data_IF_374529417430
#
_entry.id   IF_374529417430
#
_cell.length_a   1.000
_cell.length_b   1.000
_cell.length_c   1.000
_cell.angle_alpha   90.00
_cell.angle_beta   90.00
_cell.angle_gamma   90.00
#
_symmetry.space_group_name_H-M   'P 1'
#
loop_
_entity.id
_entity.type
_entity.pdbx_description
1 polymer ?
#
# COMPACT_ATOMS: atom_id res chain seq x y z
N UNK A 1 21.93 -28.81 -15.72
CA UNK A 1 21.36 -27.94 -14.39
C UNK A 1 21.47 -26.49 -14.00
N UNK A 2 20.66 -26.01 -14.53
CA UNK A 2 20.53 -24.81 -14.40
C UNK A 2 20.04 -24.00 -13.26
N UNK A 3 21.25 -23.62 -12.54
CA UNK A 3 21.10 -23.07 -11.16
C UNK A 3 20.55 -21.17 -11.52
N UNK A 4 19.16 -21.40 -11.48
CA UNK A 4 18.29 -19.97 -11.40
C UNK A 4 19.14 -18.94 -10.76
N UNK A 5 19.67 -17.87 -11.22
CA UNK A 5 20.37 -16.14 -9.99
C UNK A 5 19.12 -16.40 -8.88
N UNK A 6 17.83 -16.59 -9.05
CA UNK A 6 16.42 -16.12 -8.17
C UNK A 6 17.17 -17.06 -6.52
N UNK A 7 18.15 -17.99 -7.07
CA UNK A 7 18.33 -19.18 -6.19
C UNK A 7 19.66 -18.59 -5.51
N UNK A 8 20.59 -18.02 -6.03
CA UNK A 8 21.72 -17.22 -5.25
C UNK A 8 20.97 -15.75 -4.95
N UNK A 9 20.40 -14.96 -5.20
CA UNK A 9 20.07 -13.72 -5.25
C UNK A 9 19.13 -14.02 -3.73
N UNK A 10 17.94 -15.08 -3.91
CA UNK A 10 17.40 -15.57 -2.61
C UNK A 10 17.99 -16.11 -1.28
N UNK A 11 19.44 -16.47 -1.85
CA UNK A 11 20.32 -16.97 -0.62
C UNK A 11 21.24 -15.51 0.10
N UNK A 12 21.50 -14.77 -1.00
CA UNK A 12 22.17 -13.74 -0.29
C UNK A 12 20.96 -12.69 0.14
N UNK A 13 20.02 -12.66 -0.31
CA UNK A 13 19.02 -11.53 0.43
C UNK A 13 18.12 -12.38 1.58
N UNK A 14 18.03 -13.50 2.27
CA UNK A 14 17.79 -14.14 3.41
C UNK A 14 17.73 -13.39 4.22
N UNK A 15 18.67 -11.97 4.83
CA UNK A 15 18.34 -11.71 5.49
C UNK A 15 17.61 -9.92 5.67
N UNK A 16 17.13 -10.02 4.08
CA UNK A 16 16.11 -9.38 3.78
C UNK A 16 14.56 -9.09 3.75
N UNK A 17 14.52 -10.45 3.85
CA UNK A 17 12.91 -10.99 3.87
C UNK A 17 12.11 -12.21 4.62
N UNK A 18 11.21 -11.99 4.45
CA UNK A 18 10.26 -13.30 5.59
C UNK A 18 11.25 -14.32 5.77
N UNK A 19 11.91 -14.64 4.89
CA UNK A 19 12.48 -16.17 5.45
C UNK A 19 11.24 -17.31 4.50
N UNK A 20 11.41 -18.55 5.24
CA UNK A 20 10.16 -19.30 4.66
C UNK A 20 9.19 -19.44 5.66
N UNK A 21 9.04 -18.87 6.78
CA UNK A 21 7.97 -18.96 7.75
C UNK A 21 6.76 -18.46 7.20
N UNK A 22 6.25 -17.75 6.32
CA UNK A 22 5.24 -17.85 5.87
C UNK A 22 4.69 -18.40 5.40
N UNK A 23 5.36 -19.64 4.93
CA UNK A 23 5.06 -20.71 3.81
C UNK A 23 4.64 -22.21 5.19
N UNK A 24 4.79 -21.53 6.37
CA UNK A 24 4.70 -22.60 7.49
C UNK A 24 3.23 -23.14 7.47
N UNK A 25 2.68 -24.40 7.65
CA UNK A 25 1.28 -24.66 7.62
C UNK A 25 0.50 -24.05 8.68
N UNK A 26 0.99 -23.93 9.80
CA UNK A 26 0.29 -22.77 11.10
C UNK A 26 -0.22 -21.72 10.86
N UNK A 27 0.72 -21.16 9.78
CA UNK A 27 0.76 -19.77 8.96
C UNK A 27 -0.47 -19.44 8.16
N UNK A 28 -0.25 -20.43 7.05
CA UNK A 28 -1.13 -20.16 5.67
C UNK A 28 -2.61 -20.48 6.38
N UNK A 29 -2.92 -21.58 7.45
CA UNK A 29 -4.13 -22.27 7.62
C UNK A 29 -4.56 -21.09 8.42
N UNK A 30 -4.13 -20.53 9.51
CA UNK A 30 -4.25 -19.15 10.04
C UNK A 30 -4.86 -18.15 9.31
N UNK A 31 -3.84 -17.92 7.93
CA UNK A 31 -4.39 -17.05 6.88
C UNK A 31 -5.49 -17.04 6.27
N UNK A 32 -5.64 -18.62 6.14
CA UNK A 32 -7.14 -18.90 5.18
C UNK A 32 -7.96 -18.53 6.25
N UNK A 33 -8.37 -19.02 7.62
CA UNK A 33 -9.62 -18.56 8.51
C UNK A 33 -9.31 -17.07 8.44
N UNK A 34 -8.44 -16.44 8.18
CA UNK A 34 -9.05 -15.20 8.36
C UNK A 34 -9.30 -14.39 7.42
N UNK A 35 -9.29 -15.15 6.34
CA UNK A 35 -9.82 -14.86 4.82
C UNK A 35 -11.37 -15.03 5.19
N UNK A 36 -11.45 -16.53 4.92
CA UNK A 36 -12.94 -16.92 4.95
C UNK A 36 -14.12 -16.03 6.41
N UNK A 37 -13.21 -15.62 7.50
CA UNK A 37 -14.32 -14.74 8.26
C UNK A 37 -14.59 -13.55 7.59
N UNK A 38 -13.99 -13.56 6.32
CA UNK A 38 -14.34 -12.18 5.76
C UNK A 38 -13.79 -10.52 5.96
N UNK A 39 -14.44 -9.49 5.67
CA UNK A 39 -14.12 -8.64 6.34
C UNK A 39 -14.48 -8.00 7.47
N UNK A 40 -13.88 -7.90 8.45
CA UNK A 40 -13.77 -7.91 9.70
C UNK A 40 -14.64 -6.50 10.56
N UNK A 41 -15.40 -6.96 11.30
CA UNK A 41 -15.63 -6.11 12.04
C UNK A 41 -15.02 -4.57 12.97
N UNK A 42 -13.56 -5.68 13.11
CA UNK A 42 -12.08 -4.87 14.02
C UNK A 42 -11.76 -5.21 13.01
N UNK A 43 -11.23 -4.34 11.87
CA UNK A 43 -10.39 -4.18 10.76
C UNK A 43 -8.86 -3.32 11.65
N UNK A 44 -7.25 -3.74 11.08
CA UNK A 44 -6.27 -3.14 11.53
C UNK A 44 -6.24 -1.62 12.33
N UNK A 45 -7.71 -0.92 11.55
CA UNK A 45 -7.79 0.55 11.45
C UNK A 45 -8.07 0.59 13.00
N UNK A 46 -8.92 -0.01 13.31
CA UNK A 46 -10.35 -0.05 14.38
C UNK A 46 -9.01 -0.55 15.71
N UNK A 47 -8.85 -2.00 15.51
CA UNK A 47 -7.76 -2.50 16.99
C UNK A 47 -6.45 -1.31 16.80
N UNK A 48 -5.90 -0.31 15.89
CA UNK A 48 -5.28 1.07 16.46
C UNK A 48 -5.86 1.73 16.99
N UNK A 49 -7.18 2.20 16.68
CA UNK A 49 -7.73 3.71 16.95
C UNK A 49 -8.16 3.13 18.59
N UNK A 50 -8.78 2.15 19.05
CA UNK A 50 -8.96 1.60 19.93
C UNK A 50 -7.91 1.49 21.25
N UNK A 51 -6.76 1.09 20.82
CA UNK A 51 -5.50 1.23 21.41
C UNK A 51 -5.10 2.59 21.96
N UNK A 52 -5.60 3.65 20.35
CA UNK A 52 -5.12 4.85 20.87
C UNK A 52 -5.88 5.28 21.93
N UNK A 53 -7.23 5.27 21.98
CA UNK A 53 -7.93 5.76 22.61
C UNK A 53 -7.77 5.13 24.58
N UNK A 54 -7.45 3.76 24.60
CA UNK A 54 -6.83 3.13 25.42
C UNK A 54 -5.70 4.26 26.08
N UNK A 55 -5.18 4.28 25.55
CA UNK A 55 -3.65 4.75 25.87
C UNK A 55 -3.72 6.65 25.90
N UNK A 56 -4.56 7.05 25.73
CA UNK A 56 -4.90 8.45 25.51
C UNK A 56 -5.19 9.21 26.99
N UNK A 57 -5.18 10.40 27.10
CA UNK A 57 -5.57 11.03 28.33
C UNK A 57 -6.71 11.16 28.16
N UNK A 58 -7.78 11.67 29.57
CA UNK A 58 -9.14 11.75 29.27
C UNK A 58 -9.42 12.62 28.44
N UNK A 59 -8.97 13.97 27.97
CA UNK A 59 -8.94 14.69 27.72
C UNK A 59 -9.02 14.49 25.97
N UNK A 60 -7.89 13.61 25.85
CA UNK A 60 -7.44 13.42 24.10
C UNK A 60 -8.79 12.86 23.54
N UNK A 61 -8.84 11.58 24.82
CA UNK A 61 -9.81 10.47 24.19
C UNK A 61 -11.07 11.22 24.17
N UNK A 62 -11.90 12.41 24.82
CA UNK A 62 -12.85 13.04 24.50
C UNK A 62 -12.83 13.54 23.33
N UNK A 63 -11.70 14.47 22.64
CA UNK A 63 -11.81 15.22 22.28
C UNK A 63 -11.38 14.23 20.68
N UNK A 64 -10.72 12.83 20.44
CA UNK A 64 -11.34 12.46 19.52
C UNK A 64 -12.18 11.40 19.55
N UNK A 65 -13.10 10.86 20.57
CA UNK A 65 -14.59 10.40 20.35
C UNK A 65 -15.71 11.34 19.88
N UNK A 66 -15.62 13.07 20.51
CA UNK A 66 -16.41 13.73 20.02
C UNK A 66 -16.23 14.23 18.29
N UNK A 67 -14.85 14.18 17.94
CA UNK A 67 -14.31 14.15 16.31
C UNK A 67 -14.88 13.13 15.46
N UNK A 68 -14.94 11.51 16.06
CA UNK A 68 -15.45 10.75 15.66
C UNK A 68 -17.06 10.89 15.05
N UNK A 69 -17.89 11.19 16.79
CA UNK A 69 -18.80 11.82 16.49
C UNK A 69 -18.98 12.84 15.36
N UNK A 70 -18.73 13.71 14.99
CA UNK A 70 -19.51 14.16 14.25
C UNK A 70 -19.03 14.31 12.92
N UNK A 71 -17.89 13.67 12.49
CA UNK A 71 -17.98 13.01 10.88
C UNK A 71 -19.13 11.89 10.57
N UNK A 72 -20.34 11.79 11.61
CA UNK A 72 -21.61 10.33 11.33
C UNK A 72 -21.34 9.10 10.50
N UNK A 73 -21.61 9.68 8.81
CA UNK A 73 -21.60 8.66 8.16
C UNK A 73 -20.18 8.43 7.27
N UNK A 74 -19.47 9.38 7.98
CA UNK A 74 -17.53 9.69 7.76
C UNK A 74 -16.67 9.24 8.98
N UNK A 75 -17.30 8.90 9.71
CA UNK A 75 -16.78 8.37 11.16
C UNK A 75 -15.20 7.50 10.93
N UNK A 76 -15.50 6.82 9.75
CA UNK A 76 -13.97 5.78 9.62
C UNK A 76 -12.69 7.03 9.02
N UNK A 77 -12.88 7.93 8.35
CA UNK A 77 -11.88 9.16 8.20
C UNK A 77 -11.21 9.51 9.58
N UNK A 78 -11.80 9.52 10.48
CA UNK A 78 -11.52 9.86 11.81
C UNK A 78 -11.12 8.45 13.07
N UNK A 79 -11.29 7.71 12.55
CA UNK A 79 -10.74 6.27 12.71
C UNK A 79 -9.36 6.47 12.25
N UNK A 80 -9.30 6.48 10.87
CA UNK A 80 -8.07 5.74 10.17
C UNK A 80 -6.78 7.21 10.53
N UNK A 81 -7.59 8.51 10.68
CA UNK A 81 -6.52 9.15 11.10
C UNK A 81 -6.08 9.17 12.27
N UNK A 82 -6.76 8.84 13.34
CA UNK A 82 -6.11 8.41 14.66
C UNK A 82 -5.33 7.10 14.58
N UNK A 83 -5.76 6.47 14.25
CA UNK A 83 -4.87 5.16 13.78
C UNK A 83 -3.62 4.99 12.94
N UNK A 84 -3.42 5.73 12.04
CA UNK A 84 -2.40 6.65 11.91
C UNK A 84 -1.30 7.20 12.12
N UNK A 85 -1.93 7.64 13.87
CA UNK A 85 -0.94 8.50 14.64
C UNK A 85 -1.31 9.94 14.39
N UNK A 86 -1.80 10.56 14.14
CA UNK A 86 -2.34 11.78 13.72
C UNK A 86 -2.95 12.61 15.02
N UNK A 87 -1.74 13.63 15.29
CA UNK A 87 -2.26 14.51 16.73
C UNK A 87 -3.86 14.95 16.45
N UNK A 88 -3.96 15.09 17.84
CA UNK A 88 -5.37 15.66 18.53
C UNK A 88 -5.98 16.91 18.18
N UNK A 89 -5.22 17.46 17.92
CA UNK A 89 -5.56 18.64 17.23
C UNK A 89 -5.66 19.03 15.63
N UNK A 90 -4.71 17.82 15.08
CA UNK A 90 -4.96 17.95 13.88
C UNK A 90 -6.47 17.58 13.35
N UNK A 91 -6.71 16.14 14.05
CA UNK A 91 -7.77 15.29 13.97
C UNK A 91 -9.35 16.07 14.16
N UNK A 92 -8.88 16.95 15.57
CA UNK A 92 -10.18 18.12 15.46
C UNK A 92 -10.40 19.25 14.39
N UNK A 93 -9.61 19.81 14.13
CA UNK A 93 -9.24 20.63 13.11
C UNK A 93 -9.97 20.11 11.70
N UNK A 94 -9.84 18.71 11.28
CA UNK A 94 -10.37 17.86 10.19
C UNK A 94 -11.77 17.81 10.17
N UNK A 95 -11.80 17.37 11.62
CA UNK A 95 -13.69 17.71 12.16
C UNK A 95 -14.36 18.68 11.72
N UNK A 96 -13.67 19.64 12.47
CA UNK A 96 -14.55 20.81 11.94
C UNK A 96 -14.55 21.26 10.77
N UNK A 97 -13.09 21.16 9.86
CA UNK A 97 -13.01 21.64 8.64
C UNK A 97 -13.99 20.61 7.47
N UNK A 98 -14.82 19.55 8.20
CA UNK A 98 -14.97 18.33 7.22
C UNK A 98 -16.08 18.80 5.74
N UNK A 99 -16.87 19.53 7.06
CA UNK A 99 -18.24 19.77 6.24
C UNK A 99 -17.95 21.18 4.91
N UNK A 100 -17.09 21.53 4.70
CA UNK A 100 -16.67 22.78 4.19
C UNK A 100 -15.22 21.90 3.21
N UNK A 101 -14.95 21.15 2.88
CA UNK A 101 -14.42 19.96 2.01
C UNK A 101 -14.62 19.94 0.87
N UNK A 102 -14.20 19.89 -0.20
CA UNK A 102 -14.74 20.16 -1.77
C UNK A 102 -14.94 18.07 -1.84
N UNK A 103 -15.78 18.06 -2.23
CA UNK A 103 -16.70 16.38 -2.36
C UNK A 103 -15.06 15.39 -2.91
N UNK A 104 -14.72 16.18 -4.02
CA UNK A 104 -13.57 15.32 -4.51
C UNK A 104 -12.00 15.18 -3.22
N UNK A 105 -11.89 16.25 -2.13
CA UNK A 105 -11.32 15.73 -1.09
C UNK A 105 -11.68 14.72 -0.16
N UNK A 106 -13.78 14.66 -0.05
CA UNK A 106 -14.01 13.63 1.03
C UNK A 106 -13.67 12.40 0.19
N UNK A 107 -14.14 12.37 -0.68
CA UNK A 107 -14.45 10.86 -1.69
C UNK A 107 -12.72 10.04 -1.79
N UNK A 108 -11.68 11.10 -1.77
CA UNK A 108 -9.97 10.79 -1.98
C UNK A 108 -9.79 10.08 -0.46
N UNK A 109 -10.07 10.81 0.76
CA UNK A 109 -10.16 10.48 2.15
C UNK A 109 -11.22 9.59 2.61
N UNK A 110 -12.07 9.01 2.16
CA UNK A 110 -12.84 8.25 2.63
C UNK A 110 -12.58 6.60 1.84
N UNK A 111 -11.80 6.59 0.37
CA UNK A 111 -11.31 5.77 -0.37
C UNK A 111 -10.63 5.91 -1.27
N UNK A 112 -9.59 5.99 -2.04
CA UNK A 112 -8.93 6.82 -2.89
C UNK A 112 -8.92 5.76 -3.96
N UNK A 113 -9.10 4.57 -3.69
CA UNK A 113 -9.68 3.25 -4.95
C UNK A 113 -11.20 3.60 -5.00
N UNK A 114 -12.28 3.83 -4.20
CA UNK A 114 -13.30 3.87 -4.89
C UNK A 114 -13.39 4.34 -5.80
N UNK A 115 -14.94 3.74 -6.18
CA UNK A 115 -15.43 4.60 -7.64
C UNK A 115 -16.54 6.03 -7.01
N UNK A 116 -16.95 6.76 -7.76
CA UNK A 116 -17.98 7.83 -7.36
C UNK A 116 -19.25 7.13 -5.97
N UNK A 117 -19.46 5.98 -6.60
CA UNK A 117 -20.38 5.02 -5.90
C UNK A 117 -20.09 4.35 -4.88
N UNK A 118 -18.93 4.51 -4.32
CA UNK A 118 -18.34 4.13 -2.90
C UNK A 118 -17.66 2.56 -2.58
N UNK A 119 -17.35 2.38 -4.03
CA UNK A 119 -17.38 0.77 -4.30
C UNK A 119 -16.10 0.46 -5.27
N UNK A 120 -15.21 -0.10 -4.90
CA UNK A 120 -13.81 -0.60 -5.57
C UNK A 120 -14.24 -1.54 -6.73
N UNK A 121 -14.05 -0.93 -8.04
CA UNK A 121 -14.33 -1.76 -9.06
C UNK A 121 -13.11 -1.37 -10.09
N UNK A 122 -13.04 -2.04 -11.34
CA UNK A 122 -12.22 -2.13 -12.48
C UNK A 122 -12.60 -0.69 -12.47
N UNK A 123 -11.53 0.01 -13.29
CA UNK A 123 -11.58 1.67 -14.08
C UNK A 123 -10.68 2.59 -13.39
N UNK A 124 -10.15 3.86 -13.60
CA UNK A 124 -9.32 5.22 -13.65
C UNK A 124 -9.40 4.90 -11.93
N UNK A 125 -8.40 5.43 -11.27
CA UNK A 125 -8.07 5.49 -9.98
C UNK A 125 -7.78 7.26 -9.82
N UNK A 126 -8.70 7.91 -9.51
CA UNK A 126 -8.58 9.21 -9.16
C UNK A 126 -8.45 10.39 -8.08
N UNK A 127 -7.73 11.21 -8.43
CA UNK A 127 -7.92 12.58 -7.40
C UNK A 127 -8.27 13.59 -7.61
N UNK A 128 -9.96 13.66 -7.30
CA UNK A 128 -10.70 14.45 -8.28
C UNK A 128 -11.16 14.18 -9.87
N UNK A 129 -10.24 14.87 -10.46
CA UNK A 129 -10.03 14.94 -12.08
C UNK A 129 -8.98 14.23 -12.49
N UNK A 130 -8.10 14.29 -11.82
CA UNK A 130 -6.64 13.65 -12.23
C UNK A 130 -6.35 12.45 -11.92
N UNK A 131 -5.83 11.65 -12.88
CA UNK A 131 -5.84 9.54 -12.74
C UNK A 131 -4.07 9.66 -12.03
N UNK A 132 -4.68 9.16 -11.14
CA UNK A 132 -3.62 9.06 -10.15
C UNK A 132 -2.79 7.56 -10.66
N UNK A 133 -1.77 7.90 -12.10
CA UNK A 133 -1.26 7.31 -12.49
C UNK A 133 0.23 7.60 -12.43
N UNK A 134 1.32 6.51 -12.73
CA UNK A 134 3.13 6.87 -12.31
C UNK A 134 3.27 7.72 -12.82
N UNK A 135 4.42 8.20 -13.05
CA UNK A 135 5.09 9.58 -13.57
C UNK A 135 6.18 8.84 -14.50
N UNK A 136 6.60 8.18 -14.31
CA UNK A 136 7.60 7.58 -15.50
C UNK A 136 7.75 5.95 -15.27
N UNK A 137 8.30 4.84 -15.59
CA UNK A 137 8.95 3.78 -15.41
C UNK A 137 9.64 3.54 -14.50
N UNK A 138 10.40 4.10 -13.63
CA UNK A 138 10.91 3.67 -12.63
C UNK A 138 9.81 4.69 -11.02
N UNK A 139 8.75 4.92 -11.62
CA UNK A 139 7.86 5.24 -10.18
C UNK A 139 6.53 4.73 -10.21
N UNK A 140 6.71 3.46 -10.89
CA UNK A 140 5.57 2.26 -10.43
C UNK A 140 4.94 2.03 -8.75
N UNK A 141 6.72 1.56 -7.96
CA UNK A 141 6.86 1.30 -6.48
C UNK A 141 6.13 2.52 -5.38
N UNK A 142 6.67 3.68 -5.68
CA UNK A 142 6.81 4.94 -5.68
C UNK A 142 4.90 5.89 -5.42
N UNK A 143 4.71 5.45 -6.86
CA UNK A 143 2.82 5.67 -6.24
C UNK A 143 1.86 4.35 -5.71
N UNK A 144 2.40 2.95 -5.83
CA UNK A 144 2.08 1.89 -4.63
C UNK A 144 1.70 2.80 -3.47
N UNK A 145 3.60 3.37 -3.35
CA UNK A 145 3.51 3.35 -1.93
C UNK A 145 2.57 4.49 -1.56
N UNK A 146 2.82 5.65 -2.49
CA UNK A 146 1.87 7.05 -2.09
C UNK A 146 0.60 6.67 -2.38
N UNK A 147 -0.49 5.77 -2.56
CA UNK A 147 -1.74 5.71 -2.59
C UNK A 147 -1.94 4.48 -1.42
N UNK A 148 -0.65 3.76 -0.69
CA UNK A 148 -1.00 3.17 0.58
C UNK A 148 -1.31 4.53 1.49
N UNK A 149 -0.63 5.02 1.36
CA UNK A 149 -0.35 6.49 2.24
C UNK A 149 -1.38 7.36 2.09
N UNK A 150 -2.00 7.39 1.06
CA UNK A 150 -3.18 8.00 1.10
C UNK A 150 -4.36 6.91 1.53
N UNK A 151 -4.46 6.11 1.39
CA UNK A 151 -5.27 5.03 1.95
C UNK A 151 -5.51 4.71 3.41
N UNK A 152 -4.59 4.98 4.11
CA UNK A 152 -4.00 4.56 5.29
C UNK A 152 -4.52 6.25 5.99
N UNK A 153 -4.25 6.80 5.37
CA UNK A 153 -3.72 8.73 6.19
C UNK A 153 -4.50 9.24 5.49
N UNK A 154 -5.54 9.81 5.85
CA UNK A 154 -6.27 10.76 5.07
C UNK A 154 -5.72 11.97 4.97
N UNK A 155 -5.13 12.65 6.02
CA UNK A 155 -4.15 13.96 5.66
C UNK A 155 -3.82 13.79 4.22
N UNK A 156 -2.72 12.71 3.81
CA UNK A 156 -2.14 12.35 2.77
C UNK A 156 -3.14 12.56 1.23
N UNK A 157 -4.52 12.43 1.84
CA UNK A 157 -5.06 12.24 0.01
C UNK A 157 -5.93 13.97 0.03
N UNK A 158 -5.97 14.03 1.09
CA UNK A 158 -6.87 15.85 1.52
C UNK A 158 -5.38 16.32 0.82
N UNK A 159 -4.41 16.58 1.15
CA UNK A 159 -3.26 16.79 1.21
C UNK A 159 -2.58 17.32 -0.99
N UNK A 160 -3.17 16.12 -0.75
CA UNK A 160 -3.04 15.73 -2.85
C UNK A 160 -4.21 16.40 -3.55
N UNK A 161 -5.35 16.05 -3.19
CA UNK A 161 -6.47 17.11 -3.71
C UNK A 161 -6.33 18.45 -3.09
N UNK A 162 -6.16 19.06 -2.19
CA UNK A 162 -6.36 20.92 -1.99
C UNK A 162 -5.04 21.20 -1.65
N UNK A 163 -3.89 20.59 -1.03
CA UNK A 163 -2.40 21.26 -0.79
C UNK A 163 -2.84 21.42 0.61
N UNK A 164 -3.85 21.36 1.37
CA UNK A 164 -4.22 21.74 2.72
C UNK A 164 -3.96 20.79 4.01
N UNK A 165 -2.98 21.76 4.90
CA UNK A 165 -2.40 20.77 5.97
C UNK A 165 -3.44 21.35 7.29
N UNK A 166 -3.81 20.54 8.56
CA UNK A 166 -4.68 20.77 9.58
C UNK A 166 -4.01 20.91 10.41
N UNK A 167 -3.88 22.05 11.39
CA UNK A 167 -3.30 21.97 12.66
C UNK A 167 -1.44 21.63 12.06
N UNK A 168 -1.33 22.16 10.85
CA UNK A 168 0.36 21.86 10.92
C UNK A 168 0.89 20.48 10.64
N UNK A 169 -0.01 19.63 10.73
CA UNK A 169 0.50 18.20 10.96
C UNK A 169 0.96 18.17 9.29
N UNK A 170 1.90 17.08 9.13
CA UNK A 170 2.63 17.19 7.87
C UNK A 170 2.89 15.49 7.97
N UNK A 171 2.05 14.37 7.77
CA UNK A 171 2.24 13.19 7.30
C UNK A 171 3.67 13.36 6.95
N UNK A 172 4.31 11.82 7.28
CA UNK A 172 5.87 11.24 6.90
C UNK A 172 6.03 11.88 4.92
N UNK A 173 4.74 11.10 4.36
CA UNK A 173 4.61 10.94 3.13
C UNK A 173 4.89 12.26 2.43
N UNK A 174 3.83 13.61 2.89
CA UNK A 174 3.77 15.15 2.14
C UNK A 174 4.51 15.73 2.76
N UNK A 175 5.74 15.56 3.75
CA UNK A 175 6.96 16.14 4.22
C UNK A 175 7.77 16.01 3.29
N UNK A 176 7.59 14.12 2.76
CA UNK A 176 8.74 13.88 1.59
C UNK A 176 8.69 14.27 0.14
N UNK A 177 7.50 15.05 0.09
CA UNK A 177 6.79 15.58 -0.80
C UNK A 177 6.95 17.26 -0.99
N UNK A 178 6.90 17.44 0.25
CA UNK A 178 6.83 18.82 0.03
C UNK A 178 8.40 19.30 -0.32
N UNK A 179 9.24 18.08 0.35
CA UNK A 179 11.23 18.18 -0.07
C UNK A 179 11.63 18.40 -1.19
N UNK A 180 10.32 17.38 -2.26
CA UNK A 180 10.85 17.07 -3.45
C UNK A 180 10.29 18.18 -4.68
N UNK A 181 9.92 19.62 -3.80
CA UNK A 181 9.21 20.31 -4.78
C UNK A 181 7.87 20.57 -4.27
N UNK A 182 6.72 19.48 -3.73
CA UNK A 182 5.24 19.80 -3.63
C UNK A 182 4.90 21.13 -3.36
N UNK A 183 5.61 21.63 -2.03
CA UNK A 183 5.20 22.79 -1.75
C UNK A 183 4.86 24.40 -2.78
N UNK A 184 5.57 24.11 -3.93
CA UNK A 184 5.60 24.88 -4.76
C UNK A 184 5.17 24.70 -6.25
N UNK A 185 4.12 23.12 -6.17
CA UNK A 185 3.14 22.20 -6.80
C UNK A 185 2.10 23.25 -7.27
N UNK A 186 1.98 23.79 -8.19
CA UNK A 186 0.02 23.85 -8.98
C UNK A 186 -0.32 22.54 -8.92
N UNK A 187 -1.52 22.45 -8.45
CA UNK A 187 -2.34 21.62 -8.50
C UNK A 187 -2.72 20.14 -8.07
N UNK A 188 -3.17 19.45 -7.95
CA UNK A 188 -3.30 18.37 -8.02
C UNK A 188 -2.84 17.18 -8.74
N UNK A 189 -2.10 17.71 -9.63
CA UNK A 189 -1.09 16.58 -10.66
C UNK A 189 0.14 17.11 -10.18
N UNK A 190 0.52 18.38 -9.65
CA UNK A 190 1.54 18.50 -9.34
C UNK A 190 2.28 17.89 -8.03
N UNK A 191 0.92 18.10 -6.97
CA UNK A 191 1.31 17.47 -5.67
C UNK A 191 1.27 16.18 -5.80
N UNK A 192 0.41 15.07 -6.56
CA UNK A 192 0.89 13.69 -7.06
C UNK A 192 1.97 13.19 -7.11
N UNK A 193 2.53 13.95 -8.33
CA UNK A 193 4.12 13.84 -9.23
C UNK A 193 5.36 14.18 -7.55
N UNK A 194 5.13 15.04 -6.80
CA UNK A 194 5.93 15.46 -5.98
C UNK A 194 5.62 14.21 -4.58
N UNK A 195 4.85 13.56 -4.15
CA UNK A 195 4.56 12.62 -3.60
C UNK A 195 4.95 11.13 -4.63
N UNK A 196 5.21 11.03 -5.38
CA UNK A 196 5.98 9.91 -6.04
C UNK A 196 7.82 9.95 -6.22
N UNK A 197 8.20 11.50 -6.15
CA UNK A 197 9.06 11.74 -6.11
C UNK A 197 9.47 11.93 -4.99
N UNK A 198 9.48 12.19 -3.57
CA UNK A 198 9.02 12.04 -2.18
C UNK A 198 9.59 10.66 -2.49
N UNK A 199 8.80 9.39 -2.30
CA UNK A 199 8.36 8.28 -1.99
C UNK A 199 9.79 7.57 -2.69
N UNK A 200 9.92 7.70 -3.80
CA UNK A 200 11.07 6.99 -4.65
C UNK A 200 12.37 7.68 -4.48
N UNK A 201 12.79 8.79 -3.50
CA UNK A 201 13.53 9.03 -3.31
C UNK A 201 13.93 8.51 -1.54
N UNK A 202 12.92 8.50 -1.43
CA UNK A 202 12.64 7.57 0.13
C UNK A 202 13.28 6.33 0.13
N UNK A 203 12.95 5.67 -0.96
CA UNK A 203 12.79 3.91 -1.02
C UNK A 203 14.04 3.89 -1.59
N UNK A 204 14.78 4.73 -2.30
CA UNK A 204 16.01 4.47 -2.94
C UNK A 204 17.40 5.07 -2.08
N UNK A 205 16.66 6.02 -0.90
CA UNK A 205 17.83 6.47 -0.52
C UNK A 205 18.70 4.90 0.73
N UNK A 206 19.88 4.83 1.19
CA UNK A 206 20.03 3.97 2.14
C UNK A 206 19.18 2.61 2.01
N UNK A 207 19.35 2.13 0.74
CA UNK A 207 18.28 0.70 0.58
C UNK A 207 19.76 -0.35 0.26
N UNK A 208 20.69 -0.43 0.51
CA UNK A 208 21.46 -1.39 0.77
C UNK A 208 22.33 -1.04 1.74
N UNK A 209 22.16 -0.90 3.02
CA UNK A 209 22.38 -0.30 3.97
C UNK A 209 23.18 1.14 4.10
N UNK A 210 24.32 1.47 4.31
CA UNK A 210 24.72 2.78 4.01
C UNK A 210 24.67 3.77 2.37
N UNK A 211 24.60 2.38 1.65
CA UNK A 211 24.61 2.91 0.04
C UNK A 211 22.68 3.02 -0.47
N UNK A 212 22.58 3.72 -1.69
CA UNK A 212 22.09 4.31 -2.38
C UNK A 212 21.40 2.90 -3.24
N UNK A 213 20.26 2.50 -3.39
CA UNK A 213 19.66 1.88 -5.04
C UNK A 213 19.93 2.45 -5.92
N UNK A 214 20.07 2.18 -6.89
CA UNK A 214 19.92 2.91 -8.07
C UNK A 214 18.57 3.20 -8.68
N UNK A 215 18.38 4.33 -8.31
CA UNK A 215 16.98 5.16 -8.90
C UNK A 215 16.32 4.50 -10.61
N UNK A 216 17.08 4.00 -11.37
CA UNK A 216 16.69 3.60 -12.79
C UNK A 216 16.16 2.46 -12.34
N UNK A 217 16.44 1.37 -11.27
CA UNK A 217 15.62 0.08 -11.00
C UNK A 217 14.49 0.71 -10.14
N UNK A 218 14.23 1.63 -10.09
CA UNK A 218 12.66 2.04 -9.22
C UNK A 218 12.98 1.41 -7.81
N UNK A 219 11.72 1.23 -6.81
CA UNK A 219 11.97 0.89 -5.95
C UNK A 219 11.75 -0.66 -5.47
N UNK A 220 13.42 -0.67 -4.59
CA UNK A 220 13.34 -2.46 -3.94
C UNK A 220 12.06 -2.99 -3.29
N UNK A 221 11.93 -3.57 -3.18
CA UNK A 221 10.63 -4.77 -2.26
C UNK A 221 10.97 -5.19 -1.02
N UNK A 222 12.35 -4.90 -0.36
CA UNK A 222 12.63 -4.76 1.38
C UNK A 222 11.80 -2.93 1.79
N UNK A 223 12.58 -1.93 0.81
CA UNK A 223 12.03 -0.50 1.32
C UNK A 223 11.39 -0.03 1.46
N UNK A 224 10.32 -0.78 0.14
CA UNK A 224 8.68 -0.90 0.18
C UNK A 224 8.33 -1.16 1.73
N UNK A 225 8.96 -2.38 2.26
CA UNK A 225 8.27 -3.00 3.08
C UNK A 225 8.87 -2.24 4.20
N UNK A 226 9.85 -1.76 4.51
CA UNK A 226 10.44 -1.33 5.78
C UNK A 226 9.36 -0.08 5.84
N UNK A 227 9.44 0.83 5.09
CA UNK A 227 8.77 2.05 4.79
C UNK A 227 7.05 2.09 5.12
N UNK A 228 6.47 1.34 4.34
CA UNK A 228 4.96 0.61 4.84
C UNK A 228 4.66 0.03 6.11
N UNK A 229 4.25 1.04 7.00
CA UNK A 229 3.61 0.26 8.14
C UNK A 229 1.92 1.31 8.50
N UNK A 230 1.21 0.61 7.84
CA UNK A 230 -0.03 0.99 8.43
C UNK A 230 -0.60 0.86 9.77
N UNK A 231 -0.93 1.93 10.49
CA UNK A 231 -1.75 1.27 11.86
C UNK A 231 -0.96 0.91 12.93
N UNK A 232 0.72 0.35 12.63
CA UNK A 232 2.23 0.45 13.10
C UNK A 232 2.11 -0.90 12.57
N UNK A 233 1.37 -1.74 12.23
CA UNK A 233 1.75 -2.94 11.69
C UNK A 233 2.83 -3.20 10.06
N UNK A 234 3.97 -3.98 11.32
CA UNK A 234 5.08 -3.84 10.18
C UNK A 234 4.81 -5.07 8.76
N UNK A 235 5.27 -4.56 7.37
CA UNK A 235 5.43 -5.37 6.60
C UNK A 235 7.06 -6.10 6.13
N UNK A 236 6.63 -7.39 5.64
CA UNK A 236 7.94 -8.14 5.40
C UNK A 236 7.72 -8.46 3.79
N UNK A 237 9.06 -8.22 3.06
CA UNK A 237 9.10 -8.57 1.67
C UNK A 237 9.92 -10.09 1.46
N UNK A 238 8.76 -11.22 0.50
CA UNK A 238 8.95 -12.53 0.33
C UNK A 238 9.24 -12.52 -1.15
N UNK A 239 10.42 -13.47 -1.73
CA UNK A 239 10.38 -13.81 -3.10
C UNK A 239 9.42 -15.07 -3.06
N UNK A 240 8.61 -14.83 -4.51
CA UNK A 240 7.07 -15.56 -4.84
C UNK A 240 8.06 -17.21 -5.73
N UNK A 241 8.17 -18.04 -5.27
CA UNK A 241 8.08 -19.31 -5.99
C UNK A 241 6.76 -19.96 -6.43
N UNK A 242 6.80 -18.95 -7.85
CA UNK A 242 5.02 -19.68 -8.57
C UNK A 242 5.00 -20.73 -9.20
N UNK A 243 5.66 -21.60 -9.34
CA UNK A 243 5.94 -22.78 -9.62
C UNK A 243 5.34 -23.80 -8.43
N UNK A 244 5.95 -23.31 -7.31
CA UNK A 244 5.35 -24.69 -5.92
C UNK A 244 4.03 -23.87 -5.69
N UNK A 245 2.97 -24.58 -5.95
CA UNK A 245 1.57 -24.45 -5.97
C UNK A 245 1.36 -24.30 -4.25
N UNK A 246 2.24 -24.87 -3.19
CA UNK A 246 1.95 -24.68 -1.85
C UNK A 246 2.33 -23.28 -1.47
N UNK A 247 3.44 -22.39 -2.34
CA UNK A 247 3.91 -21.10 -2.23
C UNK A 247 2.77 -20.19 -2.70
N UNK A 248 2.21 -20.48 -4.27
CA UNK A 248 1.02 -19.70 -4.84
C UNK A 248 -0.23 -19.47 -3.34
N UNK A 249 -0.44 -20.96 -3.16
CA UNK A 249 -1.65 -21.25 -2.15
C UNK A 249 -1.10 -19.93 -1.01
N UNK A 250 -0.08 -20.35 0.11
CA UNK A 250 0.30 -19.38 1.12
C UNK A 250 0.10 -17.90 0.47
N UNK A 251 0.68 -17.19 -0.54
CA UNK A 251 0.28 -15.76 -0.99
C UNK A 251 -0.87 -15.76 -0.93
N UNK A 252 -1.82 -16.00 -1.84
CA UNK A 252 -3.55 -16.18 -1.80
C UNK A 252 -3.77 -16.05 -0.68
N UNK A 253 -3.24 -16.80 0.36
CA UNK A 253 -4.32 -17.17 1.72
C UNK A 253 -4.25 -15.76 2.49
N UNK A 254 -2.71 -15.53 2.43
CA UNK A 254 -2.16 -14.26 3.47
C UNK A 254 -2.36 -12.73 2.40
N UNK A 255 -2.59 -12.71 1.15
CA UNK A 255 -3.14 -11.66 0.54
C UNK A 255 -4.52 -11.54 0.86
N UNK A 256 -5.29 -12.20 0.69
CA UNK A 256 -6.45 -12.51 1.05
C UNK A 256 -7.27 -11.57 2.52
N UNK A 257 -6.38 -12.32 3.67
CA UNK A 257 -6.09 -12.57 4.92
C UNK A 257 -5.80 -10.74 5.14
N UNK A 258 -5.07 -10.37 4.63
CA UNK A 258 -4.65 -8.89 4.70
C UNK A 258 -5.63 -7.93 3.92
N UNK A 259 -6.09 -8.41 3.33
CA UNK A 259 -7.14 -7.18 2.49
C UNK A 259 -8.33 -7.58 3.18
N UNK A 260 -8.69 -8.51 3.72
CA UNK A 260 -10.12 -8.43 5.00
C UNK A 260 -9.85 -7.54 5.94
N UNK A 261 -8.32 -7.51 6.38
CA UNK A 261 -8.22 -6.43 7.38
C UNK A 261 -7.67 -5.28 7.19
N UNK A 262 -8.20 -4.44 6.19
CA UNK A 262 -7.99 -3.79 5.64
C UNK A 262 -6.56 -2.56 5.00
N UNK A 263 -5.70 -3.77 5.06
CA UNK A 263 -3.86 -3.68 4.46
C UNK A 263 -3.91 -4.29 3.11
N UNK A 264 -3.62 -3.53 2.75
CA UNK A 264 -3.19 -3.56 0.65
C UNK A 264 -1.72 -4.16 0.82
N UNK A 265 -1.67 -5.26 -0.47
CA UNK A 265 -0.92 -5.96 -0.93
C UNK A 265 -0.20 -5.51 -2.14
N UNK A 266 1.33 -4.69 -1.78
CA UNK A 266 2.13 -4.59 -3.06
C UNK A 266 2.88 -6.13 -3.79
N UNK A 267 2.76 -6.63 -4.98
CA UNK A 267 2.98 -7.35 -6.16
C UNK A 267 4.14 -6.98 -6.69
N UNK A 268 5.34 -7.54 -7.02
CA UNK A 268 6.23 -7.43 -7.54
C UNK A 268 6.22 -7.84 -8.80
N UNK A 269 6.15 -7.65 -10.40
CA UNK A 269 6.04 -8.38 -11.37
C UNK A 269 7.23 -8.23 -11.72
N UNK A 270 7.73 -9.71 -13.24
CA UNK A 270 8.82 -9.97 -13.50
C UNK A 270 8.57 -10.70 -14.71
N UNK A 271 9.70 -10.65 -15.77
CA UNK A 271 9.78 -11.31 -16.88
C UNK A 271 9.93 -12.82 -16.68
N UNK A 272 10.15 -13.40 -17.54
CA UNK A 272 10.61 -14.59 -17.54
C UNK A 272 12.33 -14.62 -18.06
N UNK A 273 12.62 -15.66 -17.05
CA UNK A 273 14.34 -15.87 -17.32
C UNK A 273 14.85 -16.10 -18.63
N UNK A 274 14.23 -17.10 -19.14
CA UNK A 274 14.34 -17.54 -20.39
C UNK A 274 14.72 -16.24 -21.70
N UNK A 275 14.75 -14.65 -21.39
CA UNK A 275 14.58 -13.92 -22.08
C UNK A 275 15.84 -12.87 -21.90
N UNK A 276 16.77 -13.42 -20.39
CA UNK A 276 17.79 -12.76 -20.44
C UNK A 276 17.94 -12.32 -19.08
N UNK A 277 19.24 -12.13 -18.54
CA UNK A 277 19.48 -11.66 -16.78
C UNK A 277 18.98 -10.77 -16.99
N UNK A 278 18.60 -9.31 -17.95
CA UNK A 278 17.65 -8.37 -16.96
C UNK A 278 16.42 -8.31 -17.01
N UNK A 279 15.61 -9.65 -17.22
CA UNK A 279 14.65 -9.62 -16.93
C UNK A 279 14.07 -10.43 -15.42
N UNK A 280 14.72 -10.86 -14.97
CA UNK A 280 14.57 -11.59 -13.95
C UNK A 280 14.43 -10.38 -12.66
N UNK A 281 15.05 -8.94 -12.79
CA UNK A 281 14.73 -8.19 -11.39
C UNK A 281 13.44 -7.93 -11.72
N UNK A 282 13.03 -7.98 -10.44
CA UNK A 282 11.40 -7.33 -10.53
C UNK A 282 11.47 -5.72 -10.98
N UNK A 283 10.60 -5.75 -12.16
CA UNK A 283 10.53 -4.42 -12.78
C UNK A 283 9.19 -3.28 -12.50
N UNK A 284 8.77 -4.02 -12.14
CA UNK A 284 7.14 -3.63 -11.53
C UNK A 284 6.26 -3.84 -10.69
N UNK A 285 5.70 -2.79 -9.92
CA UNK A 285 4.49 -2.89 -8.82
C UNK A 285 3.75 -2.76 -9.40
N UNK A 286 2.39 -3.52 -8.38
CA UNK A 286 1.03 -3.77 -8.33
C UNK A 286 0.46 -3.26 -6.70
N UNK A 287 -0.76 -2.66 -6.83
CA UNK A 287 -1.62 -2.92 -5.15
C UNK A 287 -2.74 -3.84 -5.77
N UNK A 288 -2.41 -5.02 -4.63
CA UNK A 288 -3.97 -5.50 -4.55
C UNK A 288 -4.48 -5.02 -3.34
N UNK A 289 -5.90 -4.49 -3.94
CA UNK A 289 -6.77 -3.09 -2.88
C UNK A 289 -8.28 -4.07 -2.78
N UNK A 290 -8.64 -5.41 -3.26
CA UNK A 290 -9.56 -5.82 -2.98
C UNK A 290 -9.40 -7.67 -2.95
N UNK A 291 -10.61 -8.49 -2.33
CA UNK A 291 -10.52 -9.92 -3.36
C UNK A 291 -11.38 -9.43 -3.85
N UNK A 292 -11.59 -10.35 -4.74
CA UNK A 292 -12.79 -11.12 -6.36
C UNK A 292 -13.01 -12.06 -5.77
N UNK A 293 -14.22 -13.08 -6.23
CA UNK A 293 -14.29 -14.40 -6.02
C UNK A 293 -13.41 -15.17 -6.69
N UNK A 294 -13.17 -14.70 -8.14
CA UNK A 294 -11.97 -15.11 -8.62
C UNK A 294 -10.75 -15.23 -8.37
N UNK A 295 -10.35 -13.78 -7.80
CA UNK A 295 -9.01 -13.76 -7.16
C UNK A 295 -8.69 -11.90 -6.44
N UNK A 296 -8.18 -11.18 -7.35
CA UNK A 296 -7.83 -9.45 -6.65
C UNK A 296 -8.41 -8.53 -7.79
N UNK A 297 -8.64 -7.36 -7.25
CA UNK A 297 -8.65 -6.00 -7.91
C UNK A 297 -6.99 -5.47 -7.66
N UNK A 298 -6.19 -5.08 -8.23
CA UNK A 298 -5.14 -4.77 -8.19
C UNK A 298 -4.96 -3.44 -8.63
N UNK A 299 -4.49 -2.27 -8.26
CA UNK A 299 -3.73 -0.93 -9.15
C UNK A 299 -2.90 -1.61 -10.02
N UNK A 300 -2.58 -0.81 -10.87
CA UNK A 300 -2.12 -0.61 -12.22
C UNK A 300 -1.34 0.90 -12.38
N UNK A 301 -0.16 1.02 -11.77
CA UNK A 301 0.06 2.43 -11.61
C UNK A 301 0.45 2.76 -13.26
N UNK A 302 0.83 2.19 -14.21
CA UNK A 302 1.15 2.44 -15.83
C UNK A 302 0.08 3.48 -15.93
N UNK A 303 -1.07 2.23 -15.64
CA UNK A 303 -2.57 3.17 -16.30
C UNK A 303 -3.19 4.07 -15.26
N UNK A 304 -2.95 3.95 -13.90
CA UNK A 304 -3.71 4.62 -13.02
C UNK A 304 -4.78 4.03 -12.56
N UNK A 305 -4.71 2.68 -12.92
CA UNK A 305 -6.64 2.29 -13.05
C UNK A 305 -6.61 0.93 -12.28
N UNK A 306 -7.78 0.73 -11.79
CA UNK A 306 -7.83 -0.78 -10.89
C UNK A 306 -8.32 -1.43 -11.98
N UNK A 307 -7.31 -2.63 -12.32
CA UNK A 307 -8.14 -4.15 -13.45
C UNK A 307 -7.75 -5.39 -12.44
N UNK A 308 -8.93 -6.25 -13.01
CA UNK A 308 -9.29 -7.57 -11.97
C UNK A 308 -7.29 -7.92 -12.66
N UNK A 309 -7.48 -9.21 -11.68
CA UNK A 309 -6.26 -9.81 -11.74
C UNK A 309 -6.41 -11.66 -11.05
N UNK A 310 -7.47 -12.43 -11.99
CA UNK A 310 -7.54 -13.79 -11.55
C UNK A 310 -6.38 -14.64 -11.12
N UNK A 311 -6.92 -15.70 -10.55
CA UNK A 311 -6.32 -16.62 -9.48
C UNK A 311 -4.53 -17.28 -10.56
N UNK A 312 -5.15 -17.25 -11.55
CA UNK A 312 -3.96 -17.77 -12.96
C UNK A 312 -2.69 -16.82 -13.22
N UNK A 313 -3.02 -15.62 -12.56
CA UNK A 313 -1.75 -14.91 -12.48
C UNK A 313 -0.78 -14.97 -12.10
N UNK A 314 -1.13 -16.12 -11.05
CA UNK A 314 -0.07 -16.86 -10.06
C UNK A 314 0.50 -17.57 -10.29
N UNK A 315 0.15 -18.32 -10.95
CA UNK A 315 0.79 -19.64 -11.63
C UNK A 315 1.77 -20.10 -12.73
N UNK A 316 3.33 -19.59 -12.70
CA UNK A 316 4.00 -20.05 -13.49
C UNK A 316 4.20 -18.82 -14.03
N UNK A 317 4.87 -18.69 -15.24
CA UNK A 317 5.21 -18.25 -16.27
C UNK A 317 3.95 -18.10 -17.75
N UNK A 318 2.97 -16.93 -17.43
CA UNK A 318 2.19 -17.16 -18.21
C UNK A 318 2.23 -15.86 -19.54
N UNK A 319 1.14 -15.43 -20.44
CA UNK A 319 1.41 -14.15 -21.12
C UNK A 319 1.37 -13.26 -20.74
N UNK A 320 1.96 -12.21 -21.22
CA UNK A 320 1.78 -10.95 -20.83
C UNK A 320 0.41 -10.49 -19.82
N UNK A 321 0.28 -9.83 -18.85
CA UNK A 321 -1.05 -9.39 -18.19
C UNK A 321 -1.54 -7.99 -17.63
N UNK A 322 -1.78 -7.28 -18.08
CA UNK A 322 -2.51 -5.90 -18.17
C UNK A 322 -2.13 -5.45 -16.40
N UNK A 323 -2.74 -6.49 -15.87
CA UNK A 323 -2.50 -6.46 -14.09
C UNK A 323 -1.30 -6.31 -13.66
N UNK A 324 -0.45 -6.95 -14.65
CA UNK A 324 1.31 -7.23 -13.99
C UNK A 324 1.94 -6.07 -14.56
N UNK A 325 1.43 -5.15 -15.32
CA UNK A 325 2.02 -4.36 -16.12
C UNK A 325 2.61 -4.54 -17.34
N UNK A 326 2.02 -5.58 -17.94
CA UNK A 326 2.41 -6.09 -18.83
C UNK A 326 3.90 -7.31 -18.59
N UNK A 327 3.98 -7.98 -17.74
CA UNK A 327 4.71 -8.90 -17.06
C UNK A 327 4.16 -9.87 -17.20
N UNK A 328 4.63 -11.19 -16.91
CA UNK A 328 4.10 -12.43 -17.45
C UNK A 328 3.90 -13.58 -16.03
N UNK A 329 4.66 -12.87 -14.99
CA UNK A 329 4.74 -13.95 -13.48
C UNK A 329 4.88 -12.42 -12.18
N UNK A 330 4.44 -13.27 -10.98
CA UNK A 330 4.58 -12.51 -9.87
C UNK A 330 5.55 -13.29 -9.77
N UNK A 331 6.80 -12.16 -9.17
CA UNK A 331 8.05 -12.56 -8.17
C UNK A 331 8.49 -12.28 -6.97
N UNK A 332 7.52 -11.11 -6.22
CA UNK A 332 7.79 -11.11 -4.93
C UNK A 332 6.70 -10.83 -4.50
N UNK A 333 6.05 -10.67 -3.32
CA UNK A 333 5.05 -10.23 -2.64
C UNK A 333 5.53 -9.38 -1.22
N UNK A 334 4.62 -8.46 -0.76
CA UNK A 334 5.23 -7.56 0.17
C UNK A 334 3.70 -7.69 1.37
N UNK A 335 4.20 -8.44 2.31
CA UNK A 335 2.47 -8.61 3.17
C UNK A 335 3.18 -8.31 4.38
N UNK A 336 2.03 -7.74 5.49
CA UNK A 336 1.85 -7.86 6.69
C UNK A 336 2.53 -9.03 7.76
N UNK A 337 3.42 -8.73 8.80
CA UNK A 337 4.00 -9.68 9.16
C UNK A 337 3.37 -9.34 10.57
N UNK A 338 2.75 -10.56 11.51
CA UNK A 338 2.68 -10.05 12.45
C UNK A 338 4.02 -9.32 13.31
N UNK A 339 3.58 -8.76 14.85
CA UNK A 339 4.32 -8.39 15.35
C UNK A 339 5.00 -10.33 16.21
N UNK A 340 6.59 -10.04 16.04
CA UNK A 340 7.36 -11.11 16.70
C UNK A 340 6.65 -10.94 17.95
N UNK A 341 6.18 -11.74 18.86
CA UNK A 341 5.51 -12.00 20.36
C UNK A 341 6.56 -11.64 21.04
N UNK A 342 6.71 -10.85 21.78
CA UNK A 342 7.24 -10.54 22.92
C UNK A 342 6.23 -10.85 24.36
#
# INVERSE_FOLDING_TARGET
MGWTLTSVVARTLRPFGWGRRWLAEPAVEHAQHLAEAGARERDAAARAWERRLEGSSLADRRALETAHAELDADSDVIRRAGAAGAPVDSIAALASGWRRLHDDAKAAARDPFAATVGVRREGPVAFGVVTARQVDQTTCGAAVLGLMHAATDPFVAIWVVTGRLFAGYTPEAVAAAIIAGGAAADGIEGRWTAVQRGQHAATTRRALGPFGWPRSLGTPPWRLADLTRPYGVRYRSAVLDDRSQGAVQAMVAHASAALADGLLVPLYSAGDSDLGIDTVVPRHVVLLVAATDDGFLAYEPGRGALVALGAEAFRGPGPRRAGLGNWSRVAWVVLPSPADGH
#
